data_IF_425821506664
#
_entry.id   IF_425821506664
#
_cell.length_a   1.000
_cell.length_b   1.000
_cell.length_c   1.000
_cell.angle_alpha   90.00
_cell.angle_beta   90.00
_cell.angle_gamma   90.00
#
_symmetry.space_group_name_H-M   'P 1'
#
loop_
_entity.id
_entity.type
_entity.pdbx_description
1 polymer ?
#
# COMPACT_ATOMS: atom_id res chain seq x y z
N UNK A 1 33.27 13.79 32.25
CA UNK A 1 33.61 14.31 31.03
C UNK A 1 33.26 12.83 29.89
N UNK A 2 34.16 12.04 30.23
CA UNK A 2 33.49 10.53 29.31
C UNK A 2 32.09 10.08 29.56
N UNK A 3 31.25 10.00 30.68
CA UNK A 3 30.16 9.73 30.81
C UNK A 3 29.02 10.79 30.59
N UNK A 4 29.32 11.52 29.96
CA UNK A 4 28.41 12.92 29.31
C UNK A 4 28.43 12.50 27.68
N UNK A 5 29.43 12.15 27.28
CA UNK A 5 29.65 11.83 25.94
C UNK A 5 28.84 10.51 25.39
N UNK A 6 28.84 9.95 26.57
CA UNK A 6 28.48 8.01 26.61
C UNK A 6 26.85 8.35 26.33
N UNK A 7 26.56 9.67 27.49
CA UNK A 7 24.59 10.17 27.41
C UNK A 7 24.57 10.85 26.13
N UNK A 8 25.31 11.41 25.47
CA UNK A 8 25.04 11.93 24.05
C UNK A 8 24.82 11.29 23.38
N UNK A 9 25.87 10.25 23.01
CA UNK A 9 25.77 9.20 22.21
C UNK A 9 24.20 7.79 22.35
N UNK A 10 24.03 7.67 23.50
CA UNK A 10 22.87 7.07 23.42
C UNK A 10 21.47 8.03 23.01
N UNK A 11 21.56 9.13 23.42
CA UNK A 11 20.48 9.97 23.08
C UNK A 11 20.64 10.04 21.46
N UNK A 12 21.63 10.65 20.72
CA UNK A 12 21.81 10.65 19.22
C UNK A 12 21.37 9.35 18.83
N UNK A 13 21.58 8.01 19.33
CA UNK A 13 20.95 6.81 18.79
C UNK A 13 19.18 6.96 18.62
N UNK A 14 18.63 6.91 19.51
CA UNK A 14 17.36 6.90 19.85
C UNK A 14 16.73 8.18 19.29
N UNK A 15 17.51 9.69 18.73
CA UNK A 15 16.28 10.44 17.78
C UNK A 15 16.68 9.58 16.53
N UNK A 16 18.05 8.78 16.64
CA UNK A 16 17.64 8.62 14.84
C UNK A 16 17.31 7.53 14.47
N UNK A 17 17.25 6.75 15.62
CA UNK A 17 15.79 5.55 15.38
C UNK A 17 14.71 6.20 15.52
N UNK A 18 14.55 7.25 16.35
CA UNK A 18 12.97 8.05 16.46
C UNK A 18 12.54 8.78 14.85
N UNK A 19 13.63 9.38 14.03
CA UNK A 19 13.57 9.89 12.90
C UNK A 19 13.18 8.75 11.55
N UNK A 20 13.63 7.38 11.73
CA UNK A 20 13.62 6.26 10.83
C UNK A 20 12.16 5.75 10.90
N UNK A 21 11.77 5.33 11.96
CA UNK A 21 10.48 5.27 12.38
C UNK A 21 9.65 6.31 12.01
N UNK A 22 9.65 7.71 12.09
CA UNK A 22 8.52 8.63 11.95
C UNK A 22 8.63 8.64 10.34
N UNK A 23 9.77 8.44 9.63
CA UNK A 23 9.44 8.68 7.99
C UNK A 23 9.14 7.49 6.92
N UNK A 24 9.22 6.13 8.18
CA UNK A 24 8.29 4.56 7.59
C UNK A 24 7.07 5.28 7.84
N UNK A 25 6.38 5.68 9.18
CA UNK A 25 4.88 5.97 9.50
C UNK A 25 4.98 7.16 8.59
N UNK A 26 5.33 8.36 8.69
CA UNK A 26 4.59 9.61 7.97
C UNK A 26 5.27 9.86 6.55
N UNK A 27 5.84 9.28 5.87
CA UNK A 27 6.05 9.12 4.52
C UNK A 27 5.79 8.20 3.75
N UNK A 28 5.90 6.96 4.85
CA UNK A 28 5.50 5.23 4.71
C UNK A 28 3.97 5.22 4.73
N UNK A 29 3.19 4.77 3.71
CA UNK A 29 1.84 4.52 4.13
C UNK A 29 1.92 2.53 4.53
N UNK A 30 0.51 2.76 5.26
CA UNK A 30 0.52 1.74 5.74
C UNK A 30 0.56 0.20 4.48
N UNK A 31 0.79 -0.62 4.78
CA UNK A 31 0.82 -1.75 4.01
C UNK A 31 -0.60 -2.82 4.10
N UNK A 32 -1.69 -2.54 3.09
CA UNK A 32 -2.53 -3.25 2.67
C UNK A 32 -2.47 -4.43 1.97
N UNK A 33 -3.16 -5.70 1.73
CA UNK A 33 -3.22 -6.84 0.75
C UNK A 33 -4.47 -7.00 0.33
N UNK A 34 -4.36 -6.92 -1.05
CA UNK A 34 -5.98 -7.05 -1.77
C UNK A 34 -5.75 -8.26 -2.94
N UNK A 35 -6.62 -9.01 -3.38
CA UNK A 35 -7.16 -9.92 -4.45
C UNK A 35 -7.83 -9.07 -5.45
N UNK A 36 -7.38 -8.92 -6.98
CA UNK A 36 -7.92 -8.54 -7.69
C UNK A 36 -9.35 -9.69 -7.89
N UNK A 37 -10.56 -9.33 -8.10
CA UNK A 37 -11.38 -10.35 -8.02
C UNK A 37 -12.51 -9.77 -9.40
N UNK A 38 -12.08 -8.33 -9.41
CA UNK A 38 -12.76 -7.41 -10.80
C UNK A 38 -11.94 -7.22 -12.26
N UNK A 39 -12.55 -7.01 -13.34
CA UNK A 39 -11.64 -5.99 -13.91
C UNK A 39 -11.72 -5.00 -13.87
N UNK A 40 -12.20 -4.24 -12.93
CA UNK A 40 -12.18 -2.41 -12.34
C UNK A 40 -13.25 -2.02 -13.33
N UNK A 41 -13.35 -0.75 -12.85
CA UNK A 41 -14.47 -0.03 -13.46
C UNK A 41 -13.33 0.68 -14.78
N UNK A 42 -13.72 0.83 -16.11
CA UNK A 42 -12.86 1.31 -17.39
C UNK A 42 -13.81 2.73 -17.38
N UNK A 43 -12.77 3.70 -16.93
CA UNK A 43 -12.85 4.92 -16.70
C UNK A 43 -12.03 5.71 -18.15
N UNK A 44 -12.98 6.41 -18.86
CA UNK A 44 -12.12 7.25 -20.59
C UNK A 44 -12.22 8.60 -20.15
N UNK A 45 -11.01 9.44 -20.11
CA UNK A 45 -10.94 10.31 -19.97
C UNK A 45 -10.24 11.36 -20.89
N UNK A 46 -10.04 12.55 -21.19
CA UNK A 46 -9.10 13.23 -22.13
C UNK A 46 -8.10 13.64 -21.37
N UNK A 47 -7.15 14.15 -21.75
CA UNK A 47 -6.01 14.70 -21.72
C UNK A 47 -6.07 16.24 -22.13
N UNK A 48 -5.47 16.91 -21.19
CA UNK A 48 -5.00 19.07 -21.41
C UNK A 48 -4.95 18.82 -23.33
N UNK A 49 -4.47 17.90 -24.06
CA UNK A 49 -3.89 17.53 -25.33
C UNK A 49 -5.16 16.80 -25.93
N UNK A 50 -6.10 16.43 -26.17
CA UNK A 50 -7.04 15.89 -26.68
C UNK A 50 -6.96 14.15 -26.76
N UNK A 51 -5.89 13.60 -25.97
CA UNK A 51 -5.59 12.30 -26.46
C UNK A 51 -6.93 11.77 -24.95
N UNK A 52 -6.93 10.27 -25.65
CA UNK A 52 -7.87 9.54 -25.11
C UNK A 52 -7.05 8.70 -23.59
N UNK A 53 -7.31 8.80 -22.67
CA UNK A 53 -6.76 7.67 -21.63
C UNK A 53 -7.80 7.09 -21.33
N UNK A 54 -7.00 5.72 -20.92
CA UNK A 54 -8.20 4.78 -20.65
C UNK A 54 -7.34 4.16 -19.06
N UNK A 55 -8.28 4.26 -17.90
CA UNK A 55 -7.64 4.16 -16.97
C UNK A 55 -8.79 3.21 -16.23
N UNK A 56 -8.57 1.86 -14.92
CA UNK A 56 -9.47 1.04 -14.56
C UNK A 56 -9.52 1.73 -13.36
N UNK A 57 -10.39 1.60 -12.94
CA UNK A 57 -10.76 2.08 -11.03
C UNK A 57 -10.99 0.51 -10.59
N UNK A 58 -10.24 0.62 -9.23
CA UNK A 58 -10.78 -0.88 -8.22
C UNK A 58 -10.82 0.14 -7.04
N UNK A 59 -12.23 -1.00 -6.45
CA UNK A 59 -12.77 -0.49 -5.47
C UNK A 59 -12.73 -1.77 -4.65
N UNK A 60 -11.55 -2.38 -3.66
CA UNK A 60 -11.26 -3.66 -3.59
C UNK A 60 -11.12 -3.95 -1.84
N UNK A 61 -11.72 -4.90 -0.97
CA UNK A 61 -11.62 -5.10 0.10
C UNK A 61 -9.95 -5.40 0.56
N UNK A 62 -9.46 -4.76 1.27
CA UNK A 62 -8.04 -5.09 1.67
C UNK A 62 -7.69 -5.48 3.07
N UNK A 63 -6.77 -5.91 3.26
CA UNK A 63 -6.51 -6.58 4.86
C UNK A 63 -4.76 -6.01 5.45
N UNK A 64 -4.83 -5.37 5.96
CA UNK A 64 -3.16 -5.59 7.02
C UNK A 64 -2.46 -7.20 7.13
N UNK A 65 -1.07 -7.01 7.59
CA UNK A 65 -0.80 -7.68 8.75
C UNK A 65 -1.43 -8.38 9.88
N UNK A 66 -2.48 -7.83 10.31
CA UNK A 66 -3.39 -8.39 11.40
C UNK A 66 -4.39 -8.28 10.93
N UNK A 67 -5.14 -9.08 10.01
CA UNK A 67 -6.37 -8.74 9.74
C UNK A 67 -7.28 -7.81 9.54
N UNK A 68 -7.08 -6.32 9.45
CA UNK A 68 -7.38 -5.23 9.85
C UNK A 68 -8.09 -5.01 8.21
N UNK A 69 -9.35 -5.43 8.26
CA UNK A 69 -10.33 -4.63 6.70
C UNK A 69 -10.13 -3.40 6.33
N UNK A 70 -9.84 -2.74 4.99
CA UNK A 70 -10.39 -1.69 4.55
C UNK A 70 -10.56 -1.69 3.16
N UNK A 71 -11.65 -1.20 2.59
CA UNK A 71 -11.79 -0.72 1.43
C UNK A 71 -10.85 -0.37 0.54
N UNK A 72 -10.47 -0.46 -0.29
CA UNK A 72 -9.19 0.19 -0.69
C UNK A 72 -9.14 0.67 -2.04
N UNK A 73 -9.09 1.68 -2.62
CA UNK A 73 -9.84 2.67 -3.78
C UNK A 73 -8.25 3.00 -4.79
N UNK A 74 -8.41 2.65 -5.98
CA UNK A 74 -7.17 3.35 -6.28
C UNK A 74 -7.40 2.88 -8.09
N UNK A 75 -6.65 3.66 -8.93
CA UNK A 75 -6.68 3.43 -10.31
C UNK A 75 -5.71 2.18 -10.53
N UNK A 76 -5.62 1.51 -12.33
CA UNK A 76 -4.83 0.73 -13.31
C UNK A 76 -3.60 1.50 -13.39
N UNK A 77 -2.39 0.91 -13.56
CA UNK A 77 -1.16 1.57 -13.72
C UNK A 77 -0.60 1.35 -15.07
N UNK A 78 -1.80 1.05 -15.88
CA UNK A 78 -1.69 0.13 -17.45
C UNK A 78 -3.29 0.38 -18.28
N UNK A 79 -3.13 0.77 -18.98
CA UNK A 79 -4.03 0.34 -20.44
C UNK A 79 -4.86 -0.36 -20.51
N UNK A 80 -5.10 -1.52 -19.68
CA UNK A 80 -5.74 -2.45 -19.42
C UNK A 80 -5.86 -3.45 -17.96
N UNK A 81 -7.12 -4.03 -18.24
CA UNK A 81 -7.18 -4.34 -16.34
C UNK A 81 -5.89 -5.34 -15.84
N UNK A 82 -5.87 -5.15 -14.41
CA UNK A 82 -5.20 -5.88 -13.82
C UNK A 82 -5.20 -6.90 -13.85
N UNK A 83 -4.60 -8.06 -13.66
CA UNK A 83 -4.57 -9.82 -14.22
C UNK A 83 -5.49 -9.88 -12.51
N UNK A 84 -6.50 -10.74 -13.42
CA UNK A 84 -7.72 -11.67 -12.37
C UNK A 84 -7.13 -12.48 -11.16
N UNK A 85 -7.14 -12.25 -9.83
CA UNK A 85 -6.91 -13.31 -9.27
C UNK A 85 -5.39 -13.03 -8.68
N UNK A 86 -4.76 -11.74 -9.02
CA UNK A 86 -3.12 -11.58 -8.78
C UNK A 86 -3.82 -10.95 -7.17
N UNK A 87 -2.68 -11.23 -6.39
CA UNK A 87 -2.09 -10.06 -5.54
C UNK A 87 -1.26 -8.35 -5.22
N UNK A 88 -2.58 -8.17 -4.38
CA UNK A 88 -1.38 -6.65 -4.60
C UNK A 88 -0.54 -6.41 -3.25
N UNK A 89 0.16 -5.62 -2.79
CA UNK A 89 0.74 -5.26 -1.38
C UNK A 89 0.25 -3.45 -1.80
N UNK A 90 -0.82 -2.91 -1.40
CA UNK A 90 -0.95 -1.37 -1.60
C UNK A 90 -0.58 -0.39 -0.37
N UNK A 91 0.14 0.19 -0.72
CA UNK A 91 0.65 1.22 0.49
C UNK A 91 -0.15 2.33 0.44
N UNK A 92 -0.97 2.54 1.68
CA UNK A 92 -2.04 3.33 1.80
C UNK A 92 -1.78 4.49 3.12
N UNK A 93 -1.98 5.46 2.67
CA UNK A 93 -1.67 7.01 3.39
C UNK A 93 -2.74 7.44 4.04
N UNK A 94 -2.49 8.16 5.53
CA UNK A 94 -4.12 8.18 5.88
C UNK A 94 -4.21 9.71 4.90
N UNK A 95 -3.41 10.32 4.67
CA UNK A 95 -4.09 11.94 3.56
C UNK A 95 -4.11 12.12 2.81
N UNK A 96 -3.48 10.62 2.01
CA UNK A 96 -3.23 10.89 0.33
C UNK A 96 -4.17 9.29 0.27
N UNK A 97 -4.33 8.49 0.66
CA UNK A 97 -5.45 7.01 -0.04
C UNK A 97 -4.32 6.32 -0.29
N UNK A 98 -4.60 5.44 -1.71
CA UNK A 98 -3.64 4.65 -2.07
C UNK A 98 -2.50 5.68 -2.69
N UNK A 99 -1.34 5.14 -2.41
CA UNK A 99 -0.38 5.96 -3.05
C UNK A 99 0.57 5.02 -3.95
N UNK A 100 0.31 4.03 -4.06
CA UNK A 100 1.40 2.79 -4.94
C UNK A 100 0.83 1.29 -4.67
N UNK A 101 0.81 0.53 -5.37
CA UNK A 101 0.94 -0.88 -5.41
C UNK A 101 2.15 -1.43 -6.04
N UNK A 102 2.31 -2.54 -5.35
CA UNK A 102 2.99 -4.17 -6.55
C UNK A 102 1.99 -5.23 -6.36
N UNK A 103 2.67 -5.81 -7.13
CA UNK A 103 1.74 -7.23 -7.52
C UNK A 103 3.14 -7.94 -6.57
N UNK A 104 2.35 -9.16 -6.15
CA UNK A 104 3.19 -10.17 -4.83
C UNK A 104 2.18 -11.14 -5.39
N UNK A 105 3.70 -12.38 -4.88
CA UNK A 105 3.36 -13.81 -5.05
C UNK A 105 2.10 -14.41 -3.29
N UNK A 106 1.57 -15.27 -3.28
CA UNK A 106 0.44 -15.74 -2.31
C UNK A 106 1.83 -15.32 -1.15
N UNK A 107 2.88 -16.39 -0.82
CA UNK A 107 3.78 -16.72 -0.22
C UNK A 107 4.16 -15.37 0.60
N UNK A 108 4.14 -14.22 0.18
CA UNK A 108 4.75 -12.55 0.50
C UNK A 108 3.53 -12.08 1.48
N UNK A 109 2.30 -12.98 1.13
CA UNK A 109 1.18 -12.38 2.28
C UNK A 109 1.25 -12.99 3.55
N UNK A 110 0.80 -11.97 4.42
CA UNK A 110 0.86 -12.20 6.33
C UNK A 110 -0.31 -13.28 5.87
N UNK A 111 -0.24 -14.39 6.46
CA UNK A 111 -0.90 -15.57 6.35
C UNK A 111 -2.61 -15.45 7.00
N UNK A 112 -2.50 -14.04 8.04
CA UNK A 112 -3.56 -13.39 8.57
C UNK A 112 -4.49 -12.99 7.80
N UNK A 113 -3.67 -12.03 6.75
CA UNK A 113 -4.49 -11.45 5.90
C UNK A 113 -4.84 -12.06 4.62
N UNK A 114 -4.06 -13.25 4.08
CA UNK A 114 -4.33 -14.32 3.32
C UNK A 114 -5.79 -15.51 3.28
N UNK A 115 -5.68 -15.65 4.97
CA UNK A 115 -6.85 -16.25 5.06
C UNK A 115 -8.27 -15.43 4.93
N UNK A 116 -8.26 -14.11 5.52
CA UNK A 116 -8.89 -13.32 4.83
C UNK A 116 -9.48 -13.16 3.50
N UNK A 117 -8.81 -13.00 2.51
CA UNK A 117 -9.01 -12.20 1.08
C UNK A 117 -9.76 -13.88 0.59
N UNK A 118 -8.77 -14.96 0.86
CA UNK A 118 -9.49 -16.21 0.32
C UNK A 118 -11.16 -16.68 0.96
N UNK A 119 -11.64 -16.13 2.60
CA UNK A 119 -12.73 -16.57 2.53
C UNK A 119 -13.70 -14.93 2.46
N UNK A 120 -13.23 -14.02 1.98
CA UNK A 120 -14.58 -13.27 0.55
C UNK A 120 -14.22 -13.55 -0.95
N UNK A 121 -13.89 -14.24 -1.38
CA UNK A 121 -13.92 -14.85 -2.79
C UNK A 121 -15.03 -15.63 -3.02
#
# INVERSE_FOLDING_TARGET
MKKFWIGLGILMIVLFAGLQIAEKVIMGGQSYYVQITTNGEKIETEDDRGNQVIEYKYELPGYDKNAKKKNLEFLGMKDRPLKKDAYLKITWNQNKGVTSYEEVQKNAIPEKALKQLESER
#
